data_IF_400489404609
#
_entry.id   IF_400489404609
#
_cell.length_a   1.000
_cell.length_b   1.000
_cell.length_c   1.000
_cell.angle_alpha   90.00
_cell.angle_beta   90.00
_cell.angle_gamma   90.00
#
_symmetry.space_group_name_H-M   'P 1'
#
loop_
_entity.id
_entity.type
_entity.pdbx_description
1 polymer ?
#
# COMPACT_ATOMS: atom_id res chain seq x y z
N UNK A 1 -11.47 -8.93 -14.60
CA UNK A 1 -11.60 -9.00 -12.95
C UNK A 1 -10.40 -9.74 -12.10
N UNK A 2 -9.70 -9.17 -11.07
CA UNK A 2 -9.08 -9.50 -10.18
C UNK A 2 -9.66 -10.93 -9.50
N UNK A 3 -10.94 -10.99 -9.12
CA UNK A 3 -11.16 -11.93 -8.52
C UNK A 3 -11.20 -13.49 -9.62
N UNK A 4 -11.70 -13.36 -10.96
CA UNK A 4 -10.96 -14.22 -11.92
C UNK A 4 -9.79 -14.93 -11.82
N UNK A 5 -8.90 -13.67 -11.90
CA UNK A 5 -7.34 -13.72 -11.80
C UNK A 5 -6.61 -14.61 -9.96
N UNK A 6 -7.02 -14.40 -8.87
CA UNK A 6 -7.25 -14.73 -8.01
C UNK A 6 -7.43 -16.45 -8.08
N UNK A 7 -8.44 -16.49 -8.24
CA UNK A 7 -9.36 -17.97 -8.37
C UNK A 7 -8.35 -18.99 -9.35
N UNK A 8 -8.00 -18.62 -10.44
CA UNK A 8 -7.02 -19.19 -11.03
C UNK A 8 -5.80 -19.83 -10.88
N UNK A 9 -5.30 -18.56 -10.17
CA UNK A 9 -3.77 -18.24 -9.62
C UNK A 9 -3.96 -17.91 -8.19
N UNK A 10 -4.06 -18.67 -6.98
CA UNK A 10 -4.51 -18.26 -6.06
C UNK A 10 -3.17 -18.38 -5.14
N UNK A 11 -1.89 -18.71 -5.65
CA UNK A 11 -0.32 -18.06 -5.25
C UNK A 11 0.16 -17.35 -5.73
N UNK A 12 -0.55 -16.27 -7.18
CA UNK A 12 0.46 -15.90 -8.17
C UNK A 12 0.97 -14.29 -6.61
N UNK A 13 1.84 -13.69 -7.42
CA UNK A 13 2.39 -12.82 -6.85
C UNK A 13 2.11 -11.67 -8.04
N UNK A 14 1.59 -10.43 -7.29
CA UNK A 14 1.17 -9.22 -8.11
C UNK A 14 2.15 -8.12 -7.51
N UNK A 15 2.89 -7.81 -8.43
CA UNK A 15 4.01 -6.91 -8.32
C UNK A 15 3.58 -5.50 -8.96
N UNK A 16 3.50 -4.18 -8.23
CA UNK A 16 2.92 -3.12 -8.97
C UNK A 16 3.52 -1.83 -8.73
N UNK A 17 4.29 -1.03 -9.51
CA UNK A 17 5.01 0.02 -9.34
C UNK A 17 4.55 1.13 -10.04
N UNK A 18 4.23 2.15 -9.02
CA UNK A 18 3.47 3.50 -9.10
C UNK A 18 4.47 4.79 -9.55
N UNK A 19 4.48 5.63 -10.82
CA UNK A 19 5.25 6.54 -11.00
C UNK A 19 4.71 7.90 -11.29
N UNK A 20 3.39 7.52 -10.43
CA UNK A 20 2.62 8.98 -10.85
C UNK A 20 2.05 9.66 -10.27
N UNK A 21 1.44 11.42 -10.64
CA UNK A 21 0.98 12.38 -9.93
C UNK A 21 -0.20 11.52 -8.78
N UNK A 22 -0.48 12.93 -7.90
CA UNK A 22 -1.58 12.35 -6.93
C UNK A 22 -2.81 12.47 -7.40
N UNK A 23 -3.38 12.70 -8.77
CA UNK A 23 -4.37 13.01 -9.44
C UNK A 23 -5.10 11.78 -10.11
N UNK A 24 -3.51 10.84 -10.10
CA UNK A 24 -3.41 9.74 -11.39
C UNK A 24 -4.19 8.82 -10.61
N UNK A 25 -3.82 8.66 -9.02
CA UNK A 25 -4.48 7.50 -8.34
C UNK A 25 -6.19 7.59 -7.82
N UNK A 26 -6.66 7.77 -8.91
CA UNK A 26 -8.39 8.61 -8.54
C UNK A 26 -9.01 6.70 -8.78
N UNK A 27 -8.44 5.79 -9.89
CA UNK A 27 -9.07 4.83 -10.10
C UNK A 27 -8.23 3.74 -9.57
N UNK A 28 -7.41 3.53 -8.85
CA UNK A 28 -6.58 2.49 -8.10
C UNK A 28 -6.92 2.48 -6.61
N UNK A 29 -7.41 1.49 -6.20
CA UNK A 29 -7.26 1.02 -4.43
C UNK A 29 -8.81 1.13 -4.19
N UNK A 30 -9.74 1.27 -5.05
CA UNK A 30 -11.19 1.31 -4.84
C UNK A 30 -12.07 0.17 -4.32
N UNK A 31 -11.27 -0.44 -4.23
CA UNK A 31 -12.00 -2.33 -4.88
C UNK A 31 -11.02 -3.08 -3.93
N UNK A 32 -11.00 -4.38 -3.44
CA UNK A 32 -9.88 -5.46 -3.13
C UNK A 32 -9.45 -6.04 -4.09
N UNK A 33 -7.74 -5.69 -4.00
CA UNK A 33 -6.49 -6.01 -5.41
C UNK A 33 -5.76 -7.35 -4.52
N UNK A 34 -5.35 -7.95 -5.36
CA UNK A 34 -4.32 -9.19 -5.55
C UNK A 34 -2.86 -8.58 -5.11
N UNK A 35 -2.82 -7.52 -4.81
CA UNK A 35 -1.53 -6.91 -4.64
C UNK A 35 -0.71 -7.62 -4.00
N UNK A 36 0.48 -8.00 -4.45
CA UNK A 36 1.37 -8.51 -2.86
C UNK A 36 2.55 -7.89 -2.69
N UNK A 37 2.95 -6.51 -3.81
CA UNK A 37 4.72 -6.14 -3.72
C UNK A 37 4.09 -4.29 -4.61
N UNK A 38 4.44 -3.49 -3.80
CA UNK A 38 3.80 -2.52 -3.88
C UNK A 38 4.88 -1.21 -3.87
N UNK A 39 5.52 -0.74 -4.91
CA UNK A 39 6.08 0.47 -4.79
C UNK A 39 5.59 1.73 -5.36
N UNK A 40 5.91 2.73 -4.38
CA UNK A 40 5.40 4.39 -5.13
C UNK A 40 6.59 5.01 -5.29
N UNK A 41 7.37 4.83 -6.80
CA UNK A 41 8.39 5.48 -7.18
C UNK A 41 8.41 6.64 -7.33
N UNK A 42 7.29 7.78 -6.80
CA UNK A 42 7.00 9.14 -6.49
C UNK A 42 5.95 9.48 -4.88
N UNK A 43 5.80 10.85 -4.87
CA UNK A 43 4.99 10.88 -3.65
C UNK A 43 3.83 10.09 -3.88
N UNK A 44 3.12 9.88 -2.77
CA UNK A 44 2.46 8.78 -2.51
C UNK A 44 1.14 10.11 -1.64
N UNK A 45 -0.28 10.44 -1.25
CA UNK A 45 -0.78 10.57 -0.53
C UNK A 45 -1.30 9.41 0.80
N UNK A 46 -1.23 10.56 1.94
CA UNK A 46 -1.90 10.13 2.98
C UNK A 46 -3.21 9.34 2.49
N UNK A 47 -4.34 9.53 1.54
CA UNK A 47 -5.61 9.25 0.94
C UNK A 47 -5.05 7.99 0.28
N UNK A 48 -4.21 7.52 -0.51
CA UNK A 48 -4.06 6.53 -1.41
C UNK A 48 -3.56 5.47 -0.28
N UNK A 49 -2.49 5.75 0.88
CA UNK A 49 -2.30 4.76 1.81
C UNK A 49 -3.29 4.11 2.69
N UNK A 50 -4.05 4.94 2.59
CA UNK A 50 -5.36 4.55 3.57
C UNK A 50 -6.02 3.33 2.76
N UNK A 51 -6.28 3.66 1.69
CA UNK A 51 -7.31 3.17 0.59
C UNK A 51 -6.16 1.51 0.22
N UNK A 52 -5.00 1.77 0.42
CA UNK A 52 -3.82 0.33 0.44
C UNK A 52 -4.60 -0.64 1.40
N UNK A 53 -4.25 0.41 2.69
CA UNK A 53 -4.89 -0.52 3.97
C UNK A 53 -6.05 -1.39 3.91
N UNK A 54 -7.18 -0.52 3.21
CA UNK A 54 -8.47 -1.51 3.21
C UNK A 54 -8.67 -2.29 2.20
N UNK A 55 -7.83 -2.43 0.86
CA UNK A 55 -7.68 -3.27 -0.11
C UNK A 55 -6.58 -4.06 -0.49
N UNK A 56 -5.42 -4.02 0.30
CA UNK A 56 -4.55 -5.11 -0.27
C UNK A 56 -4.45 -5.68 0.66
N UNK A 57 -5.30 -6.93 1.11
CA UNK A 57 -5.46 -7.91 2.29
C UNK A 57 -4.10 -8.98 2.14
N UNK A 58 -3.34 -8.75 0.64
CA UNK A 58 -2.75 -9.72 0.44
C UNK A 58 -0.72 -9.28 0.44
N UNK A 59 -0.75 -8.16 0.77
CA UNK A 59 0.50 -7.06 0.95
C UNK A 59 1.12 -7.68 1.47
N UNK A 60 2.44 -8.15 0.76
CA UNK A 60 3.81 -8.82 1.71
C UNK A 60 5.04 -7.33 1.46
N UNK A 61 4.76 -6.42 0.71
CA UNK A 61 6.22 -5.46 0.79
C UNK A 61 5.41 -4.37 0.34
N UNK A 62 5.60 -3.58 1.08
CA UNK A 62 5.32 -2.01 0.69
C UNK A 62 6.35 -0.87 0.78
N UNK A 63 6.96 -0.31 -0.38
CA UNK A 63 7.93 0.70 -0.70
C UNK A 63 7.14 2.33 -0.72
N UNK A 64 7.43 3.15 -0.10
CA UNK A 64 7.02 4.78 -0.12
C UNK A 64 8.39 5.23 -0.21
N UNK A 65 8.37 5.73 -1.47
CA UNK A 65 9.61 6.50 -1.61
C UNK A 65 9.58 8.11 -0.94
N UNK A 66 8.58 8.83 -1.10
CA UNK A 66 7.85 9.79 -0.28
C UNK A 66 6.44 9.90 -0.06
N UNK A 67 6.07 10.57 0.77
CA UNK A 67 4.99 11.07 1.12
C UNK A 67 5.20 12.66 1.99
N UNK A 68 4.10 13.74 1.73
CA UNK A 68 3.79 14.70 1.95
C UNK A 68 3.64 14.96 3.23
N UNK A 69 3.69 16.48 3.87
CA UNK A 69 4.43 16.76 5.52
C UNK A 69 3.09 16.16 6.53
N UNK A 70 2.21 15.46 6.18
CA UNK A 70 1.64 14.38 7.28
C UNK A 70 2.04 13.51 8.05
N UNK A 71 1.56 13.05 9.06
CA UNK A 71 2.63 11.62 9.82
C UNK A 71 1.08 10.57 9.23
N UNK A 72 2.06 9.31 9.00
CA UNK A 72 1.18 8.27 8.41
C UNK A 72 0.63 6.85 9.47
N UNK A 73 0.79 7.50 10.67
CA UNK A 73 0.94 6.58 12.03
C UNK A 73 -0.47 5.63 11.39
N UNK A 74 -1.70 6.28 11.30
CA UNK A 74 -3.34 5.45 11.25
C UNK A 74 -2.86 4.76 10.05
N UNK A 75 -2.31 4.90 8.82
CA UNK A 75 -2.45 4.56 7.27
C UNK A 75 -1.15 2.95 8.02
N UNK A 76 -0.38 3.27 8.28
CA UNK A 76 0.60 2.13 9.05
C UNK A 76 -0.02 1.34 10.10
N UNK A 77 -0.30 1.51 10.68
CA UNK A 77 -1.29 0.73 12.15
C UNK A 77 -2.13 0.19 11.06
N UNK A 78 -3.29 0.53 9.65
CA UNK A 78 -4.03 0.30 9.42
C UNK A 78 -3.56 -1.33 8.55
N UNK A 79 -2.73 -0.50 7.97
CA UNK A 79 -1.64 -1.51 6.99
C UNK A 79 -1.40 -2.73 7.88
N UNK A 80 -0.72 -2.97 8.75
CA UNK A 80 -0.38 -3.97 9.35
C UNK A 80 -0.87 -4.34 10.47
N UNK A 81 -2.52 -3.93 10.44
CA UNK A 81 -3.90 -4.65 11.02
C UNK A 81 -4.28 -4.99 9.72
N UNK A 82 -4.38 -4.78 8.63
CA UNK A 82 -5.59 -5.49 7.43
C UNK A 82 -4.43 -6.28 6.92
N UNK A 83 -3.17 -5.93 6.44
CA UNK A 83 -2.14 -6.85 5.95
C UNK A 83 -1.06 -8.43 6.85
N UNK A 84 -2.05 -9.22 6.71
CA UNK A 84 -1.23 -10.14 8.18
C UNK A 84 -0.25 -10.99 7.25
N UNK A 85 0.07 -10.49 5.95
CA UNK A 85 1.20 -11.60 5.30
C UNK A 85 2.23 -10.19 5.02
N UNK A 86 2.35 -9.03 5.59
CA UNK A 86 3.76 -7.43 5.31
C UNK A 86 5.00 -7.92 6.14
N UNK A 87 5.70 -8.54 5.33
CA UNK A 87 7.11 -8.40 6.24
C UNK A 87 8.71 -7.62 5.65
N UNK A 88 7.85 -6.92 5.06
CA UNK A 88 8.66 -5.52 4.10
C UNK A 88 8.31 -4.43 4.05
N UNK A 89 8.67 -3.45 4.59
CA UNK A 89 8.29 -1.67 4.73
C UNK A 89 9.54 -0.89 4.53
N UNK A 90 9.40 -0.46 3.75
CA UNK A 90 10.58 1.00 2.95
C UNK A 90 10.04 1.80 3.23
N UNK A 91 10.28 3.19 3.58
CA UNK A 91 9.60 4.60 3.89
C UNK A 91 10.77 5.35 3.70
N UNK A 92 10.75 5.90 2.20
CA UNK A 92 11.68 7.37 2.52
C UNK A 92 10.65 8.57 2.34
N UNK A 93 11.17 10.00 3.03
CA UNK A 93 10.92 11.44 2.92
C UNK A 93 9.33 11.18 3.61
N UNK A 94 9.25 10.30 4.39
CA UNK A 94 7.87 9.85 5.50
C UNK A 94 8.13 10.42 6.73
N UNK A 95 6.98 10.93 7.28
CA UNK A 95 6.73 11.22 8.81
C UNK A 95 6.04 10.20 9.65
N UNK A 96 6.41 9.50 10.35
CA UNK A 96 6.18 8.80 11.32
C UNK A 96 6.00 8.57 12.46
N UNK A 97 5.26 8.63 13.62
CA UNK A 97 5.70 8.63 15.30
C UNK A 97 6.36 8.06 15.43
N UNK A 98 7.12 7.72 16.32
CA UNK A 98 7.68 6.17 17.10
C UNK A 98 6.73 5.17 17.78
N UNK A 99 5.60 6.27 18.29
CA UNK A 99 4.85 4.86 18.74
C UNK A 99 4.02 4.31 18.13
N UNK A 100 4.17 4.83 16.85
CA UNK A 100 2.86 3.94 16.35
C UNK A 100 3.77 2.66 15.73
N UNK A 101 4.91 2.41 15.90
CA UNK A 101 6.21 1.02 15.79
C UNK A 101 6.18 0.01 17.34
N UNK A 102 5.39 0.89 18.26
CA UNK A 102 5.10 0.16 19.11
C UNK A 102 4.02 -0.48 19.65
#
# INVERSE_FOLDING_TARGET
>A
SWDAFIRHSPKVNVVMYFFLYEEEFDPFFRYETPITHLYFGRSVSKEVLGRVGMTCPRLVELVVCANGLRPLDEELICIAERCKNLSAIGLGECEVSCSAFV
#
